data_IF_655672285516
#
_entry.id   IF_655672285516
#
_cell.length_a   1.000
_cell.length_b   1.000
_cell.length_c   1.000
_cell.angle_alpha   90.00
_cell.angle_beta   90.00
_cell.angle_gamma   90.00
#
_symmetry.space_group_name_H-M   'P 1'
#
loop_
_entity.id
_entity.type
_entity.pdbx_description
1 polymer ?
#
# COMPACT_ATOMS: atom_id res chain seq x y z
N UNK A 1 -29.62 -21.53 5.05
CA UNK A 1 -28.59 -22.22 4.56
C UNK A 1 -27.52 -22.62 5.94
N UNK A 2 -27.15 -23.34 5.05
CA UNK A 2 -25.78 -23.59 5.90
C UNK A 2 -24.05 -23.77 5.33
N UNK A 3 -23.39 -23.44 5.71
CA UNK A 3 -21.87 -23.27 5.04
C UNK A 3 -21.57 -24.93 5.07
N UNK A 4 -20.94 -25.61 3.94
CA UNK A 4 -20.02 -26.60 4.18
C UNK A 4 -19.09 -26.52 5.46
N UNK A 5 -18.90 -27.63 6.08
CA UNK A 5 -17.49 -27.69 6.75
C UNK A 5 -16.04 -27.37 6.09
N UNK A 6 -15.85 -26.21 5.84
CA UNK A 6 -14.30 -26.25 4.98
C UNK A 6 -13.45 -26.26 6.30
N UNK A 7 -14.06 -26.14 7.26
CA UNK A 7 -13.07 -25.53 8.58
C UNK A 7 -12.23 -27.07 8.65
N UNK A 8 -13.04 -28.38 8.64
CA UNK A 8 -12.38 -30.04 8.73
C UNK A 8 -12.69 -30.45 7.88
N UNK A 9 -12.52 -29.47 6.44
CA UNK A 9 -12.51 -30.32 5.16
C UNK A 9 -13.88 -31.57 5.06
N UNK A 10 -14.42 -31.18 5.81
CA UNK A 10 -15.71 -32.24 5.54
C UNK A 10 -16.77 -31.86 4.31
N UNK A 11 -17.62 -32.95 3.64
CA UNK A 11 -18.70 -32.48 2.43
C UNK A 11 -19.82 -33.23 3.48
N UNK A 12 -20.10 -34.34 4.34
CA UNK A 12 -20.49 -34.69 4.99
C UNK A 12 -21.36 -33.89 6.34
N UNK A 13 -20.79 -32.72 6.60
CA UNK A 13 -21.23 -31.73 7.58
C UNK A 13 -21.17 -30.14 6.91
N UNK A 14 -22.17 -29.95 8.03
CA UNK A 14 -22.25 -28.29 7.45
C UNK A 14 -21.24 -27.87 8.59
N UNK A 15 -20.31 -26.61 9.10
CA UNK A 15 -19.62 -25.59 9.31
C UNK A 15 -20.19 -25.97 11.17
N UNK A 16 -22.27 -25.61 11.09
CA UNK A 16 -22.38 -25.47 13.02
C UNK A 16 -22.79 -26.96 13.15
N UNK A 17 -22.11 -28.20 12.24
CA UNK A 17 -22.21 -29.53 12.91
C UNK A 17 -23.53 -30.58 12.49
N UNK A 18 -24.49 -29.93 11.53
CA UNK A 18 -25.72 -30.42 11.06
C UNK A 18 -25.11 -31.53 10.15
N UNK A 19 -25.58 -32.75 9.85
CA UNK A 19 -26.03 -33.92 8.54
C UNK A 19 -26.21 -32.62 7.00
N UNK A 20 -25.51 -33.02 6.31
CA UNK A 20 -26.38 -32.66 4.74
C UNK A 20 -25.85 -33.98 4.58
N UNK A 21 -27.42 -33.76 4.35
CA UNK A 21 -27.44 -34.99 2.83
C UNK A 21 -28.23 -34.08 1.71
N UNK A 22 -27.62 -34.61 0.13
CA UNK A 22 -27.50 -33.78 -0.72
C UNK A 22 -27.58 -32.02 -0.57
N UNK A 23 -26.55 -31.41 -0.23
CA UNK A 23 -25.84 -30.31 -0.54
C UNK A 23 -26.44 -30.03 -1.91
N UNK A 24 -27.29 -29.07 -2.10
CA UNK A 24 -27.75 -28.04 -3.12
C UNK A 24 -26.53 -27.08 -3.13
N UNK A 25 -25.78 -26.60 -4.63
CA UNK A 25 -25.29 -25.60 -4.51
C UNK A 25 -25.74 -24.28 -4.63
N UNK A 26 -25.81 -23.19 -4.31
CA UNK A 26 -26.29 -21.85 -4.41
C UNK A 26 -26.10 -21.44 -5.65
N UNK A 27 -27.10 -21.08 -6.45
CA UNK A 27 -26.95 -20.70 -7.63
C UNK A 27 -27.32 -19.13 -6.90
N UNK A 28 -26.21 -18.14 -8.03
CA UNK A 28 -26.42 -16.79 -7.56
C UNK A 28 -26.95 -16.48 -8.57
N UNK A 29 -28.11 -16.84 -9.30
CA UNK A 29 -29.12 -16.32 -10.31
C UNK A 29 -30.18 -16.30 -9.56
N UNK A 30 -30.35 -17.54 -8.78
CA UNK A 30 -31.58 -17.64 -7.65
C UNK A 30 -32.17 -17.08 -6.26
N UNK A 31 -32.35 -15.47 -7.17
CA UNK A 31 -32.86 -14.40 -5.92
C UNK A 31 -32.02 -14.29 -5.08
N UNK A 32 -32.54 -13.73 -3.62
CA UNK A 32 -31.90 -13.22 -2.22
C UNK A 32 -32.04 -14.68 -1.25
N UNK A 33 -30.23 -15.07 -1.18
CA UNK A 33 -30.62 -16.58 -0.12
C UNK A 33 -30.72 -16.06 0.84
N UNK A 34 -31.85 -17.28 1.12
CA UNK A 34 -32.05 -17.77 2.64
C UNK A 34 -31.10 -17.53 3.45
N UNK A 35 -31.09 -16.99 4.43
CA UNK A 35 -30.41 -16.33 6.05
C UNK A 35 -29.93 -18.05 6.39
N UNK A 36 -28.11 -17.29 6.29
CA UNK A 36 -27.46 -18.76 6.86
C UNK A 36 -27.57 -18.47 8.36
N UNK A 37 -27.48 -19.68 9.23
CA UNK A 37 -27.33 -20.38 10.31
C UNK A 37 -26.93 -19.68 11.25
N UNK A 38 -26.99 -19.02 12.52
CA UNK A 38 -26.38 -18.21 13.48
C UNK A 38 -25.33 -19.25 13.82
N UNK A 39 -25.35 -19.83 13.59
CA UNK A 39 -24.07 -21.36 14.26
C UNK A 39 -22.74 -21.44 13.06
N UNK A 40 -23.27 -21.49 11.74
CA UNK A 40 -22.95 -21.43 10.77
C UNK A 40 -21.79 -19.86 10.77
N UNK A 41 -22.58 -18.79 11.01
CA UNK A 41 -21.81 -17.17 11.04
C UNK A 41 -20.78 -17.06 11.97
N UNK A 42 -20.96 -17.88 13.62
CA UNK A 42 -20.42 -17.59 14.22
C UNK A 42 -18.92 -18.24 13.91
N UNK A 43 -19.24 -18.94 13.45
CA UNK A 43 -17.91 -20.79 13.23
C UNK A 43 -17.07 -19.84 11.95
N UNK A 44 -17.92 -18.56 10.66
CA UNK A 44 -17.59 -18.30 9.64
C UNK A 44 -16.14 -17.08 10.14
N UNK A 45 -16.52 -16.55 10.77
CA UNK A 45 -15.72 -15.65 11.81
C UNK A 45 -14.19 -16.08 12.28
N UNK A 46 -14.30 -17.50 12.97
CA UNK A 46 -13.21 -18.25 13.44
C UNK A 46 -12.55 -19.23 12.40
N UNK A 47 -13.16 -19.00 11.28
CA UNK A 47 -12.49 -19.35 9.93
C UNK A 47 -11.58 -18.65 9.29
N UNK A 48 -12.27 -16.92 8.87
CA UNK A 48 -11.25 -15.96 8.17
C UNK A 48 -10.61 -15.80 9.52
N UNK A 49 -10.33 -15.70 11.02
CA UNK A 49 -9.23 -15.58 11.29
C UNK A 49 -8.41 -16.03 11.18
N UNK A 50 -8.50 -17.80 11.14
CA UNK A 50 -7.18 -18.52 11.48
C UNK A 50 -7.05 -18.58 9.71
N UNK A 51 -7.27 -19.09 8.72
CA UNK A 51 -7.18 -18.09 7.22
C UNK A 51 -6.00 -17.44 6.91
N UNK A 52 -6.66 -15.70 7.82
CA UNK A 52 -5.95 -14.69 7.62
C UNK A 52 -4.50 -15.10 8.12
N UNK A 53 -4.65 -15.84 9.24
CA UNK A 53 -3.52 -15.76 10.72
C UNK A 53 -2.60 -16.56 9.57
N UNK A 54 -3.05 -18.03 9.21
CA UNK A 54 -2.12 -19.02 8.20
C UNK A 54 -1.39 -17.88 7.09
N UNK A 55 -2.19 -17.14 6.34
CA UNK A 55 -1.82 -16.63 5.03
C UNK A 55 -1.08 -15.62 5.63
N UNK A 56 -0.89 -14.98 6.86
CA UNK A 56 -0.09 -13.90 7.21
C UNK A 56 1.16 -14.67 8.06
N UNK A 57 1.53 -15.22 8.39
CA UNK A 57 2.77 -16.32 8.87
C UNK A 57 3.12 -16.70 7.97
N UNK A 58 2.90 -17.43 6.69
CA UNK A 58 3.54 -18.06 5.43
C UNK A 58 3.84 -16.30 4.57
N UNK A 59 3.47 -15.68 4.80
CA UNK A 59 3.74 -14.54 3.80
C UNK A 59 5.00 -13.68 4.99
N UNK A 60 4.93 -13.82 5.94
CA UNK A 60 6.16 -13.41 7.13
C UNK A 60 7.49 -14.02 7.07
N UNK A 61 7.14 -15.63 6.56
CA UNK A 61 8.06 -16.57 6.35
C UNK A 61 9.02 -16.31 5.23
N UNK A 62 8.02 -16.35 4.01
CA UNK A 62 8.75 -15.87 2.79
C UNK A 62 9.48 -14.73 2.80
N UNK A 63 9.34 -13.44 3.48
CA UNK A 63 9.73 -11.98 3.06
C UNK A 63 10.85 -12.05 4.18
N UNK A 64 11.01 -13.36 5.37
CA UNK A 64 12.07 -13.34 6.06
C UNK A 64 13.45 -14.48 5.25
N UNK A 65 12.59 -14.90 4.38
CA UNK A 65 13.62 -15.57 3.48
C UNK A 65 14.51 -15.30 2.31
N UNK A 66 13.47 -14.56 2.09
CA UNK A 66 13.86 -13.31 0.92
C UNK A 66 14.94 -12.51 1.52
N UNK A 67 15.13 -11.62 2.90
CA UNK A 67 15.54 -11.00 3.49
C UNK A 67 16.58 -11.34 3.96
N UNK A 68 17.35 -13.19 4.13
CA UNK A 68 18.11 -13.74 4.13
C UNK A 68 19.04 -13.89 2.85
N UNK A 69 18.47 -13.99 1.79
CA UNK A 69 18.80 -14.27 0.79
C UNK A 69 19.28 -13.13 0.02
N UNK A 70 18.79 -12.21 0.36
CA UNK A 70 19.37 -10.81 -0.31
C UNK A 70 20.56 -10.31 0.45
N UNK A 71 20.10 -10.72 1.78
CA UNK A 71 21.48 -10.50 2.28
C UNK A 71 22.83 -11.31 2.25
N UNK A 72 22.46 -12.69 1.78
CA UNK A 72 23.39 -13.26 1.29
C UNK A 72 24.09 -12.59 0.10
N UNK A 73 23.65 -12.25 -1.04
CA UNK A 73 23.50 -12.05 -2.21
C UNK A 73 24.55 -10.36 -1.97
N UNK A 74 24.05 -9.57 -1.12
CA UNK A 74 25.05 -8.34 -0.80
C UNK A 74 26.42 -8.72 -0.18
N UNK A 75 26.58 -9.83 -0.14
CA UNK A 75 28.19 -9.89 0.48
C UNK A 75 28.42 -9.41 1.81
N UNK A 76 29.61 -9.60 2.74
CA UNK A 76 30.77 -9.09 3.67
C UNK A 76 31.35 -8.21 3.22
N UNK A 77 30.80 -6.81 2.77
CA UNK A 77 30.58 -5.23 2.22
C UNK A 77 29.13 -4.65 3.22
N UNK A 78 29.74 -3.82 4.34
CA UNK A 78 30.54 -2.72 5.18
C UNK A 78 31.15 -2.93 6.15
N UNK A 79 32.84 -3.17 6.80
CA UNK A 79 33.02 -2.37 7.40
C UNK A 79 33.41 -1.30 7.65
N UNK A 80 32.95 -0.10 8.17
CA UNK A 80 32.98 1.11 8.43
C UNK A 80 34.44 1.44 8.36
N UNK A 81 34.64 2.69 6.95
CA UNK A 81 36.17 2.78 7.07
C UNK A 81 36.10 3.75 7.84
N UNK A 82 37.44 3.96 8.91
CA UNK A 82 37.81 4.84 10.31
C UNK A 82 37.75 5.99 9.57
N UNK A 83 37.53 7.22 10.51
CA UNK A 83 37.17 8.54 10.44
C UNK A 83 38.37 8.96 8.78
N UNK A 84 37.63 10.09 8.10
CA UNK A 84 38.54 11.04 7.71
C UNK A 84 38.12 12.43 7.65
N UNK A 85 38.41 13.53 8.43
CA UNK A 85 38.12 14.48 8.62
C UNK A 85 37.00 15.51 7.13
N UNK A 86 36.00 16.25 7.96
CA UNK A 86 35.27 16.97 6.87
C UNK A 86 36.41 17.55 6.12
N UNK A 87 36.65 18.31 4.74
CA UNK A 87 37.00 19.49 4.71
C UNK A 87 35.98 19.97 4.03
N UNK A 88 35.35 21.07 4.56
CA UNK A 88 34.10 22.34 4.25
C UNK A 88 34.97 22.58 2.81
N UNK A 89 34.19 22.63 2.00
CA UNK A 89 33.83 23.76 0.65
C UNK A 89 32.66 23.72 0.13
N UNK A 90 31.97 24.25 -0.38
CA UNK A 90 31.30 24.69 -1.92
C UNK A 90 29.84 25.25 -1.42
N UNK A 91 29.50 26.50 -1.46
CA UNK A 91 28.25 27.10 -1.18
C UNK A 91 27.60 26.34 -2.42
N UNK A 92 26.64 25.91 -2.44
CA UNK A 92 25.10 25.58 -2.63
C UNK A 92 23.83 26.18 -2.24
N UNK A 93 23.31 27.49 -2.52
CA UNK A 93 22.39 28.15 -2.21
C UNK A 93 21.03 27.41 -1.73
N UNK A 94 21.09 27.54 -0.38
CA UNK A 94 20.00 26.54 0.19
C UNK A 94 19.06 27.41 0.26
N UNK A 95 18.14 27.60 -0.47
CA UNK A 95 16.71 28.58 -0.51
C UNK A 95 16.33 27.75 0.80
N UNK A 96 15.53 28.74 1.47
CA UNK A 96 15.37 28.50 2.55
C UNK A 96 13.94 27.84 2.61
N UNK A 97 14.11 26.60 2.70
CA UNK A 97 13.03 25.48 2.73
C UNK A 97 11.72 25.74 3.87
N UNK A 98 10.69 26.10 3.09
CA UNK A 98 9.46 26.72 3.92
C UNK A 98 8.91 24.77 4.80
N UNK A 99 8.55 25.57 5.84
CA UNK A 99 8.40 24.17 6.92
C UNK A 99 7.96 23.49 6.47
N UNK A 100 6.94 22.66 5.64
CA UNK A 100 6.06 22.10 5.58
C UNK A 100 7.25 20.95 4.17
N UNK A 101 7.97 21.78 3.84
CA UNK A 101 8.76 20.69 2.04
C UNK A 101 9.80 20.34 3.50
N UNK A 102 10.67 21.36 4.24
CA UNK A 102 11.60 20.21 5.20
C UNK A 102 11.29 18.99 6.05
N UNK A 103 10.17 19.36 6.53
CA UNK A 103 9.42 18.06 7.29
C UNK A 103 9.25 17.02 6.20
N UNK A 104 8.39 17.26 4.69
CA UNK A 104 8.60 16.57 3.95
C UNK A 104 9.67 15.75 3.44
N UNK A 105 10.45 16.16 3.31
CA UNK A 105 12.54 16.30 2.87
C UNK A 105 12.69 15.45 3.90
N UNK A 106 12.54 15.58 5.48
CA UNK A 106 12.81 14.40 6.30
C UNK A 106 12.52 13.00 6.55
N UNK A 107 10.59 13.15 6.29
CA UNK A 107 10.00 12.13 6.06
C UNK A 107 10.51 11.21 5.26
N UNK A 108 10.81 11.93 4.05
CA UNK A 108 11.01 11.29 2.64
C UNK A 108 13.10 10.51 2.83
N UNK A 109 13.60 11.37 3.37
CA UNK A 109 14.84 10.93 3.53
C UNK A 109 15.30 10.03 4.85
N UNK A 110 14.45 10.03 5.68
CA UNK A 110 13.59 8.35 6.69
C UNK A 110 13.40 7.34 5.60
N UNK A 111 12.46 7.63 4.45
CA UNK A 111 12.25 6.27 4.10
C UNK A 111 13.18 5.93 2.70
N UNK A 112 13.83 7.00 2.07
CA UNK A 112 14.90 6.46 1.40
C UNK A 112 16.17 5.80 2.08
N UNK A 113 16.56 5.90 3.38
CA UNK A 113 17.40 5.21 3.71
C UNK A 113 17.18 3.66 4.33
N UNK A 114 15.60 3.28 3.62
CA UNK A 114 15.27 1.88 4.41
C UNK A 114 15.68 1.32 2.86
N UNK A 115 16.07 1.73 1.62
CA UNK A 115 16.30 1.32 0.72
C UNK A 115 18.12 1.46 0.03
N UNK A 116 18.27 0.47 -0.40
CA UNK A 116 19.77 0.49 -1.67
C UNK A 116 19.53 0.98 -2.48
N UNK A 117 19.43 2.06 -3.19
CA UNK A 117 19.69 3.06 -4.42
C UNK A 117 18.23 2.87 -4.83
N UNK A 118 17.20 1.97 -4.58
CA UNK A 118 16.01 1.93 -5.30
C UNK A 118 14.66 2.03 -4.52
N UNK A 119 13.48 3.06 -4.38
CA UNK A 119 12.83 2.92 -3.26
C UNK A 119 11.19 2.58 -4.14
N UNK A 120 10.16 2.05 -3.56
CA UNK A 120 9.08 1.98 -4.71
C UNK A 120 8.02 2.84 -4.65
N UNK A 121 7.68 2.96 -5.31
CA UNK A 121 6.57 4.31 -5.60
C UNK A 121 5.32 4.22 -4.51
N UNK A 122 4.88 2.99 -4.66
CA UNK A 122 3.98 3.00 -3.50
C UNK A 122 4.26 3.08 -2.21
N UNK A 123 5.94 3.22 -1.90
CA UNK A 123 6.05 3.26 -0.71
C UNK A 123 6.36 4.83 -0.30
N UNK A 124 6.82 5.50 -1.41
CA UNK A 124 6.49 6.94 -1.55
C UNK A 124 5.17 7.23 -0.87
N UNK A 125 4.28 7.24 -2.08
CA UNK A 125 2.85 7.97 -1.99
C UNK A 125 2.60 7.62 -0.81
N UNK A 126 2.46 5.96 0.33
CA UNK A 126 1.82 5.94 1.15
C UNK A 126 2.85 6.72 2.16
N UNK A 127 3.87 7.44 2.30
CA UNK A 127 5.08 7.98 3.04
C UNK A 127 4.00 9.31 3.02
N UNK A 128 3.95 10.19 2.08
CA UNK A 128 3.23 11.61 1.65
C UNK A 128 2.06 11.50 1.86
N UNK A 129 1.21 10.31 1.60
CA UNK A 129 -0.32 10.68 1.88
C UNK A 129 -0.15 10.47 3.68
N UNK A 130 0.36 9.63 4.22
CA UNK A 130 0.44 9.45 6.07
C UNK A 130 1.22 10.86 6.54
N UNK A 131 2.19 11.58 5.58
CA UNK A 131 2.35 13.02 6.25
C UNK A 131 1.37 14.10 5.95
N UNK A 132 0.49 13.73 4.74
CA UNK A 132 -0.49 14.67 4.79
C UNK A 132 -2.15 14.59 5.76
N UNK A 133 -2.30 13.47 5.66
CA UNK A 133 -2.91 13.12 6.72
C UNK A 133 -2.63 13.71 8.49
N UNK A 134 -1.51 13.83 8.67
CA UNK A 134 -1.32 14.35 9.53
C UNK A 134 -1.56 15.94 9.94
N UNK A 135 -1.41 16.65 8.21
CA UNK A 135 -1.81 18.22 8.30
C UNK A 135 -3.41 18.41 8.07
N UNK A 136 -3.72 19.54 9.07
CA UNK A 136 -4.88 20.40 9.12
C UNK A 136 -5.29 20.72 7.20
N UNK A 137 -6.80 21.26 7.08
CA UNK A 137 -7.18 21.77 6.16
C UNK A 137 -5.97 23.00 5.57
N UNK A 138 -5.73 24.11 6.56
CA UNK A 138 -5.00 25.49 5.67
C UNK A 138 -3.44 24.48 5.54
N UNK A 139 -3.10 23.88 6.79
CA UNK A 139 -1.69 23.49 6.50
C UNK A 139 -1.51 22.86 4.87
N UNK A 140 -2.33 21.93 4.64
CA UNK A 140 -2.34 21.28 2.86
C UNK A 140 -2.41 22.19 2.11
N UNK A 141 -2.97 23.88 2.32
CA UNK A 141 -2.79 24.86 0.87
C UNK A 141 -1.90 24.96 1.50
N UNK A 142 -1.41 25.23 2.42
CA UNK A 142 -0.14 26.08 2.70
C UNK A 142 0.91 24.98 1.83
N UNK A 143 1.08 24.00 2.25
CA UNK A 143 1.80 22.62 2.10
C UNK A 143 1.74 22.96 -0.60
N UNK A 144 0.52 23.24 -0.39
CA UNK A 144 0.35 23.04 -2.09
C UNK A 144 0.91 24.57 -2.54
N UNK A 145 0.44 25.63 -2.09
CA UNK A 145 1.39 26.75 -2.33
C UNK A 145 2.78 26.91 -2.70
N UNK A 146 3.73 25.87 -1.01
CA UNK A 146 4.96 25.86 -1.45
C UNK A 146 5.46 24.48 -2.11
N UNK A 147 4.91 23.87 -2.88
CA UNK A 147 4.83 23.27 -4.00
C UNK A 147 4.97 23.54 -5.06
N UNK A 148 4.03 24.76 -5.26
CA UNK A 148 4.05 25.71 -6.51
C UNK A 148 4.23 24.71 -7.96
N UNK A 149 5.31 25.15 -8.64
CA UNK A 149 5.24 24.52 -10.28
C UNK A 149 5.23 23.18 -9.94
N UNK A 150 5.73 22.43 -8.84
CA UNK A 150 5.80 20.76 -9.15
C UNK A 150 4.47 20.54 -9.42
N UNK A 151 3.19 20.75 -8.81
CA UNK A 151 1.79 20.18 -9.43
C UNK A 151 1.74 19.39 -8.25
N UNK A 152 2.01 18.20 -7.79
CA UNK A 152 1.64 17.65 -6.66
C UNK A 152 3.09 17.17 -5.74
N UNK A 153 2.58 16.80 -4.68
CA UNK A 153 3.58 16.52 -3.24
C UNK A 153 4.14 15.04 -4.21
N UNK A 154 3.33 14.60 -4.97
CA UNK A 154 4.31 12.89 -5.65
C UNK A 154 5.33 13.71 -6.46
N UNK A 155 4.87 14.45 -7.33
CA UNK A 155 5.50 14.53 -8.45
C UNK A 155 6.72 15.57 -7.83
N UNK A 156 6.88 16.13 -6.81
CA UNK A 156 7.88 17.04 -6.49
C UNK A 156 8.95 15.95 -5.42
N UNK A 157 8.23 14.85 -4.08
CA UNK A 157 8.93 13.47 -3.68
C UNK A 157 10.11 12.85 -4.93
N UNK A 158 9.15 12.63 -6.01
CA UNK A 158 9.81 11.49 -7.19
C UNK A 158 10.99 12.63 -7.22
N UNK A 159 11.22 13.90 -8.00
CA UNK A 159 12.14 14.86 -8.81
C UNK A 159 13.35 14.70 -7.26
N UNK A 160 13.00 14.93 -6.26
CA UNK A 160 13.86 14.98 -5.40
C UNK A 160 14.46 13.93 -4.95
N UNK A 161 13.95 12.42 -4.75
CA UNK A 161 14.53 11.09 -4.45
C UNK A 161 15.45 10.84 -5.79
N UNK A 162 15.11 11.64 -6.93
CA UNK A 162 15.89 11.21 -8.16
C UNK A 162 17.27 12.40 -8.11
N UNK A 163 16.89 13.34 -7.40
CA UNK A 163 17.93 14.61 -7.73
C UNK A 163 19.05 14.09 -6.33
N UNK A 164 18.86 13.11 -5.75
CA UNK A 164 19.82 12.52 -4.40
C UNK A 164 20.54 11.09 -5.23
N UNK A 165 19.74 10.74 -6.70
CA UNK A 165 20.73 9.65 -7.14
C UNK A 165 19.81 8.31 -6.86
N UNK A 166 18.83 8.65 -6.01
CA UNK A 166 17.89 7.19 -5.88
C UNK A 166 17.05 7.24 -7.03
N UNK A 167 16.31 6.15 -7.37
CA UNK A 167 15.59 6.04 -8.43
C UNK A 167 14.24 5.64 -7.82
N UNK A 168 13.00 6.01 -8.28
CA UNK A 168 11.65 5.27 -8.13
C UNK A 168 11.31 4.29 -9.03
N UNK A 169 11.16 2.87 -8.32
CA UNK A 169 10.83 1.94 -8.69
C UNK A 169 9.43 1.57 -9.37
N UNK A 170 9.07 1.16 -10.41
CA UNK A 170 7.53 1.42 -10.78
C UNK A 170 6.46 2.46 -10.91
N UNK A 171 7.42 3.84 -10.95
CA UNK A 171 6.45 5.09 -11.20
C UNK A 171 5.92 5.49 -12.45
N UNK A 172 4.55 5.78 -11.95
CA UNK A 172 4.13 5.70 -13.24
C UNK A 172 3.69 7.50 -13.59
N UNK A 173 4.48 8.28 -12.53
CA UNK A 173 4.82 9.07 -12.99
C UNK A 173 6.27 9.57 -13.93
N UNK A 174 5.87 9.32 -15.39
CA UNK A 174 7.71 9.69 -16.38
C UNK A 174 6.71 10.42 -17.42
N UNK A 175 6.46 11.53 -17.16
CA UNK A 175 6.18 12.31 -18.25
C UNK A 175 5.81 13.63 -17.71
N UNK A 176 5.37 14.52 -18.97
CA UNK A 176 4.88 15.80 -18.69
C UNK A 176 3.09 15.87 -17.71
N UNK A 177 3.03 17.25 -16.95
CA UNK A 177 2.12 17.40 -16.62
C UNK A 177 0.31 17.09 -17.02
N UNK A 178 0.13 16.82 -18.33
CA UNK A 178 -0.67 16.71 -19.26
C UNK A 178 -0.67 15.23 -18.51
N UNK A 179 0.16 14.22 -18.74
CA UNK A 179 0.01 12.65 -18.71
C UNK A 179 -0.31 12.54 -17.16
N UNK A 180 0.06 13.00 -16.14
CA UNK A 180 0.04 12.98 -15.17
C UNK A 180 -1.70 13.23 -14.74
N UNK A 181 -2.60 14.27 -15.62
CA UNK A 181 -3.64 14.59 -15.15
C UNK A 181 -4.58 12.82 -15.56
N UNK A 182 -4.19 12.48 -17.14
CA UNK A 182 -4.32 11.39 -17.46
C UNK A 182 -4.37 10.15 -16.41
N UNK A 183 -3.23 10.01 -15.77
CA UNK A 183 -2.38 8.78 -14.72
C UNK A 183 -3.63 9.01 -13.04
N UNK A 184 -4.30 10.37 -12.99
CA UNK A 184 -4.56 10.53 -12.01
C UNK A 184 -6.35 10.84 -12.23
N UNK A 185 -6.53 10.61 -13.33
CA UNK A 185 -8.19 10.49 -13.39
C UNK A 185 -8.12 8.94 -13.88
N UNK A 186 -7.66 8.59 -14.89
CA UNK A 186 -7.33 7.48 -15.09
C UNK A 186 -6.93 6.43 -13.72
N UNK A 187 -7.62 6.29 -12.54
CA UNK A 187 -7.71 5.62 -11.43
C UNK A 187 -7.35 4.05 -11.48
N UNK A 188 -6.24 4.10 -12.39
CA UNK A 188 -5.32 2.70 -12.30
C UNK A 188 -5.07 1.76 -11.01
N UNK A 189 -5.37 3.26 -10.05
CA UNK A 189 -5.53 2.08 -8.50
C UNK A 189 -6.84 2.69 -7.81
N UNK A 190 -8.25 2.36 -8.37
CA UNK A 190 -8.93 1.72 -7.87
C UNK A 190 -8.72 0.51 -7.57
N UNK A 191 -8.51 0.18 -6.42
CA UNK A 191 -9.35 -0.60 -5.44
C UNK A 191 -10.71 -1.29 -6.51
N UNK A 192 -10.60 -2.48 -7.04
CA UNK A 192 -12.09 -2.48 -7.89
C UNK A 192 -13.25 -1.85 -7.22
N UNK A 193 -13.71 -0.83 -7.43
CA UNK A 193 -15.03 0.29 -6.93
C UNK A 193 -15.94 -1.36 -6.87
N UNK A 194 -16.67 -1.21 -6.24
CA UNK A 194 -17.67 -2.13 -6.22
C UNK A 194 -18.87 -1.44 -6.83
N UNK A 195 -19.15 -2.31 -7.99
CA UNK A 195 -20.04 -1.49 -8.65
C UNK A 195 -21.97 -0.92 -7.85
N UNK A 196 -22.02 -0.31 -7.27
CA UNK A 196 -22.83 0.45 -6.95
C UNK A 196 -23.85 0.98 -7.84
N UNK A 197 -24.12 -0.24 -8.81
CA UNK A 197 -25.42 0.24 -9.74
C UNK A 197 -26.61 0.79 -8.86
N UNK A 198 -26.51 2.00 -9.02
CA UNK A 198 -28.00 2.95 -8.61
C UNK A 198 -28.47 3.12 -10.75
N UNK A 199 -29.58 2.64 -10.27
CA UNK A 199 -30.38 2.68 -11.10
C UNK A 199 -31.63 3.45 -10.53
N UNK A 200 -30.53 4.80 -10.95
CA UNK A 200 -31.95 6.35 -10.89
C UNK A 200 -33.44 5.73 -12.08
N UNK A 201 -34.57 6.43 -11.43
CA UNK A 201 -35.93 6.69 -11.94
C UNK A 201 -36.11 6.92 -13.34
N UNK A 202 -36.46 6.65 -14.24
CA UNK A 202 -37.39 7.84 -15.17
C UNK A 202 -38.74 7.55 -14.89
N UNK A 203 -39.67 8.65 -14.24
CA UNK A 203 -40.51 8.99 -14.99
C UNK A 203 -40.62 10.12 -15.84
#
# INVERSE_FOLDING_TARGET
MHHQDYLNRRDDQALCGAAVANPTPLDPAAGPPAPVCAACESKLVEYHLRWWRERAETATAELEELRIKYRALAGPEDTPPADVPAQVHGDAEETPLTPFLAQARKELLDLCRQFDGAVPYWRVKNCMDAFSDKLGSDERVLLAQEIGADGSLIRWCTAHIESLGWQVTNNPVTGEAEDMMEAWTHDLYQTPKKTKWRLGRAR
#
